data_IF_365514839908
#
_entry.id   IF_365514839908
#
_cell.length_a   1.000
_cell.length_b   1.000
_cell.length_c   1.000
_cell.angle_alpha   90.00
_cell.angle_beta   90.00
_cell.angle_gamma   90.00
#
_symmetry.space_group_name_H-M   'P 1'
#
loop_
_entity.id
_entity.type
_entity.pdbx_description
1 polymer ?
#
# COMPACT_ATOMS: atom_id res chain seq x y z
N UNK A 1 37.02 -44.14 22.72
CA UNK A 1 37.68 -44.78 23.91
C UNK A 1 37.80 -43.13 24.99
N UNK A 2 36.74 -43.68 26.41
CA UNK A 2 36.82 -42.41 27.21
C UNK A 2 37.80 -42.62 27.70
N UNK A 3 38.68 -41.02 27.65
CA UNK A 3 39.70 -40.78 28.58
C UNK A 3 39.35 -40.17 30.04
N UNK A 4 40.09 -40.92 30.57
CA UNK A 4 39.88 -40.84 32.35
C UNK A 4 41.12 -39.75 32.70
N UNK A 5 40.27 -38.96 33.18
CA UNK A 5 40.79 -37.60 34.33
C UNK A 5 41.25 -37.68 35.35
N UNK A 6 42.55 -37.77 35.75
CA UNK A 6 43.01 -37.48 37.21
C UNK A 6 43.27 -35.84 37.47
N UNK A 7 42.77 -35.89 38.47
CA UNK A 7 43.44 -34.23 39.22
C UNK A 7 44.45 -34.87 40.48
N UNK A 8 45.34 -34.32 40.98
CA UNK A 8 46.16 -34.28 42.01
C UNK A 8 45.69 -34.16 43.07
N UNK A 9 45.40 -34.49 44.04
CA UNK A 9 44.83 -33.86 45.62
C UNK A 9 46.29 -33.52 46.23
N UNK A 10 46.46 -31.97 46.24
CA UNK A 10 47.57 -31.79 47.30
C UNK A 10 47.53 -31.88 48.70
N UNK A 11 46.32 -32.48 49.32
CA UNK A 11 46.51 -32.85 50.56
C UNK A 11 46.48 -34.15 51.08
N UNK A 12 46.41 -35.18 50.28
CA UNK A 12 46.52 -36.53 50.39
C UNK A 12 47.93 -37.16 49.27
N UNK A 13 48.10 -36.47 48.80
CA UNK A 13 49.45 -36.10 47.78
C UNK A 13 48.99 -37.57 46.61
N UNK A 14 47.90 -38.05 46.26
CA UNK A 14 47.44 -38.84 45.22
C UNK A 14 46.98 -38.69 44.34
N UNK A 15 46.96 -38.96 43.04
CA UNK A 15 46.20 -38.98 41.84
C UNK A 15 44.73 -39.48 42.31
N UNK A 16 43.21 -38.46 42.31
CA UNK A 16 42.16 -39.00 42.31
C UNK A 16 41.36 -38.89 41.02
N UNK A 17 40.75 -39.83 40.90
CA UNK A 17 39.85 -40.01 39.81
C UNK A 17 38.29 -39.18 39.08
N UNK A 18 38.27 -38.17 38.28
CA UNK A 18 37.54 -37.67 38.23
C UNK A 18 36.07 -38.54 38.22
N UNK A 19 35.22 -38.27 39.26
CA UNK A 19 34.23 -38.98 38.81
C UNK A 19 33.24 -37.96 38.37
N UNK A 20 32.69 -37.63 37.12
CA UNK A 20 31.44 -36.71 36.62
C UNK A 20 30.46 -37.45 37.05
N UNK A 21 29.12 -36.59 37.75
CA UNK A 21 28.33 -37.00 38.15
C UNK A 21 27.31 -36.69 37.00
N UNK A 22 26.71 -37.56 37.18
CA UNK A 22 25.74 -37.59 35.85
C UNK A 22 24.78 -36.20 35.92
N UNK A 23 24.65 -35.44 37.06
CA UNK A 23 23.85 -34.48 36.94
C UNK A 23 24.90 -33.36 36.83
N UNK A 24 26.49 -33.32 36.57
CA UNK A 24 27.07 -32.55 36.06
C UNK A 24 27.14 -32.76 34.71
N UNK A 25 27.13 -33.75 33.79
CA UNK A 25 26.59 -33.66 32.23
C UNK A 25 25.12 -33.44 32.16
N UNK A 26 24.08 -33.26 32.70
CA UNK A 26 23.23 -32.90 32.66
C UNK A 26 22.94 -31.28 32.79
N UNK A 27 23.62 -30.90 33.94
CA UNK A 27 23.86 -29.31 33.90
C UNK A 27 24.55 -28.70 33.06
N UNK A 28 25.57 -29.48 32.11
CA UNK A 28 26.83 -28.95 31.26
C UNK A 28 26.06 -29.36 29.49
N UNK A 29 25.37 -30.19 29.76
CA UNK A 29 24.56 -30.15 27.83
C UNK A 29 23.51 -29.34 28.03
N UNK A 30 22.58 -29.19 29.22
CA UNK A 30 21.73 -27.82 29.57
C UNK A 30 22.17 -26.50 28.96
N UNK A 31 23.26 -26.25 29.68
CA UNK A 31 23.91 -25.15 29.36
C UNK A 31 24.38 -24.34 27.97
N UNK A 32 24.79 -25.67 27.69
CA UNK A 32 24.93 -25.71 26.18
C UNK A 32 24.17 -25.88 24.86
N UNK A 33 22.80 -26.30 25.75
CA UNK A 33 21.43 -26.40 24.50
C UNK A 33 21.00 -24.93 24.62
N UNK A 34 20.93 -23.84 26.17
CA UNK A 34 20.38 -22.99 26.17
C UNK A 34 20.89 -21.96 25.55
N UNK A 35 22.99 -21.65 25.69
CA UNK A 35 23.65 -20.91 24.59
C UNK A 35 23.45 -21.22 22.96
N UNK A 36 23.52 -22.55 22.87
CA UNK A 36 22.78 -22.39 21.33
C UNK A 36 21.46 -22.16 20.92
N UNK A 37 20.68 -22.14 21.34
CA UNK A 37 19.37 -21.61 21.37
C UNK A 37 19.36 -19.85 21.43
N UNK A 38 19.90 -19.38 22.51
CA UNK A 38 20.00 -18.25 22.44
C UNK A 38 20.88 -17.66 20.96
N UNK A 39 21.58 -18.07 20.56
CA UNK A 39 22.72 -18.23 19.27
C UNK A 39 21.90 -17.68 18.24
N UNK A 40 21.37 -19.44 18.19
CA UNK A 40 20.07 -19.37 16.66
C UNK A 40 19.12 -18.47 16.89
N UNK A 41 18.42 -18.27 18.31
CA UNK A 41 17.24 -17.10 18.14
C UNK A 41 17.82 -15.87 17.37
N UNK A 42 19.10 -15.47 17.84
CA UNK A 42 19.71 -14.22 17.71
C UNK A 42 20.25 -13.90 15.97
N UNK A 43 20.59 -15.41 14.94
CA UNK A 43 20.82 -15.14 14.09
C UNK A 43 19.61 -15.48 12.80
N UNK A 44 18.26 -15.90 13.67
CA UNK A 44 16.88 -16.03 12.65
C UNK A 44 16.52 -14.35 12.96
N UNK A 45 16.25 -13.54 14.26
CA UNK A 45 16.40 -12.60 14.04
C UNK A 45 17.02 -11.58 13.12
N UNK A 46 18.30 -11.73 13.27
CA UNK A 46 19.50 -11.06 12.43
C UNK A 46 19.31 -10.92 10.69
N UNK A 47 18.74 -12.83 10.80
CA UNK A 47 18.02 -12.56 8.97
C UNK A 47 16.81 -12.13 8.60
N UNK A 48 15.76 -12.02 9.41
CA UNK A 48 14.77 -11.36 9.58
C UNK A 48 14.84 -9.69 9.32
N UNK A 49 15.46 -8.94 10.03
CA UNK A 49 15.76 -7.92 10.02
C UNK A 49 16.57 -7.20 8.77
N UNK A 50 17.53 -8.37 8.61
CA UNK A 50 18.39 -7.90 7.15
C UNK A 50 18.32 -7.85 5.65
N UNK A 51 17.19 -9.05 5.98
CA UNK A 51 16.45 -10.00 4.62
C UNK A 51 15.22 -9.56 4.77
N UNK A 52 14.91 -8.68 3.38
CA UNK A 52 13.29 -8.80 2.95
C UNK A 52 12.51 -9.81 2.75
N UNK A 53 11.42 -10.08 2.74
CA UNK A 53 11.25 -11.49 2.36
C UNK A 53 10.95 -11.05 1.09
N UNK A 54 11.01 -12.19 0.31
CA UNK A 54 10.91 -12.17 -1.24
C UNK A 54 8.91 -11.72 -1.18
N UNK A 55 8.02 -12.05 -0.27
CA UNK A 55 6.52 -11.55 -0.33
C UNK A 55 6.58 -10.09 0.06
N UNK A 56 7.34 -9.32 0.91
CA UNK A 56 7.43 -8.16 1.00
C UNK A 56 8.30 -7.41 -0.25
N UNK A 57 8.98 -7.53 -1.32
CA UNK A 57 9.80 -7.18 -1.92
C UNK A 57 8.58 -6.87 -3.36
N UNK A 58 7.72 -8.74 -3.25
CA UNK A 58 6.32 -8.61 -4.45
C UNK A 58 5.51 -7.73 -4.09
N UNK A 59 5.00 -7.89 -2.84
CA UNK A 59 3.99 -6.81 -2.53
C UNK A 59 4.52 -5.26 -2.73
N UNK A 60 5.41 -5.10 -2.48
CA UNK A 60 6.48 -3.69 -2.91
C UNK A 60 6.14 -3.21 -3.93
N UNK A 61 6.70 -4.04 -5.19
CA UNK A 61 6.53 -3.51 -6.27
C UNK A 61 5.21 -3.94 -7.10
N UNK A 62 3.99 -4.67 -6.80
CA UNK A 62 2.54 -4.52 -6.93
C UNK A 62 2.34 -2.96 -6.16
N UNK A 63 2.59 -3.06 -4.98
CA UNK A 63 1.86 -1.84 -4.55
C UNK A 63 2.34 -0.45 -5.59
N UNK A 64 3.42 -0.32 -6.17
CA UNK A 64 4.34 0.73 -6.97
C UNK A 64 3.48 0.88 -7.97
N UNK A 65 3.59 -0.28 -8.59
CA UNK A 65 3.09 -0.96 -9.90
C UNK A 65 1.60 -0.19 -10.03
N UNK A 66 0.45 -0.45 -8.73
CA UNK A 66 -0.34 0.19 -8.53
C UNK A 66 -0.53 1.60 -8.62
N UNK A 67 0.54 2.29 -7.87
CA UNK A 67 0.64 3.74 -7.64
C UNK A 67 0.86 4.09 -9.43
N UNK A 68 1.59 3.79 -10.59
CA UNK A 68 1.84 3.66 -11.09
C UNK A 68 0.61 4.45 -12.09
N UNK A 69 -0.12 3.37 -12.28
CA UNK A 69 -1.82 3.22 -12.72
C UNK A 69 -2.48 4.11 -12.43
N UNK A 70 -2.46 4.11 -10.90
CA UNK A 70 -3.37 5.17 -10.37
C UNK A 70 -2.74 6.96 -10.87
N UNK A 71 -1.58 6.92 -11.28
CA UNK A 71 -1.33 8.38 -11.50
C UNK A 71 -1.56 8.50 -13.19
N UNK A 72 -1.52 7.54 -13.73
CA UNK A 72 -1.95 7.55 -15.13
C UNK A 72 -3.40 7.76 -15.20
N UNK A 73 -4.07 6.63 -14.71
CA UNK A 73 -5.76 7.29 -14.51
C UNK A 73 -5.80 8.53 -14.36
N UNK A 74 -5.19 8.87 -12.94
CA UNK A 74 -5.04 10.34 -12.73
C UNK A 74 -4.91 11.79 -14.20
N UNK A 75 -4.11 11.44 -15.28
CA UNK A 75 -3.63 12.26 -15.90
C UNK A 75 -4.55 11.74 -17.30
N UNK A 76 -4.98 10.74 -17.15
CA UNK A 76 -6.06 10.66 -17.84
C UNK A 76 -7.46 11.13 -18.00
N UNK A 77 -7.67 11.14 -16.87
CA UNK A 77 -8.92 12.06 -16.44
C UNK A 77 -8.65 13.68 -16.42
N UNK A 78 -7.66 13.99 -16.50
CA UNK A 78 -6.87 15.27 -16.74
C UNK A 78 -7.43 15.69 -18.18
N UNK A 79 -6.81 15.11 -19.23
CA UNK A 79 -6.55 15.22 -20.51
C UNK A 79 -8.33 14.73 -21.02
N UNK A 80 -9.17 14.16 -20.11
CA UNK A 80 -10.60 14.04 -20.63
C UNK A 80 -11.57 15.35 -20.30
N UNK A 81 -10.60 16.15 -19.09
CA UNK A 81 -11.27 17.29 -18.99
C UNK A 81 -10.93 18.05 -19.57
N UNK A 82 -9.76 18.31 -20.31
CA UNK A 82 -9.64 19.46 -21.10
C UNK A 82 -10.22 18.85 -22.15
N UNK A 83 -10.21 18.15 -23.02
CA UNK A 83 -11.20 18.12 -24.05
C UNK A 83 -12.49 18.25 -24.00
N UNK A 84 -13.37 18.04 -22.66
CA UNK A 84 -14.57 18.48 -22.15
C UNK A 84 -14.65 19.89 -22.49
N UNK A 85 -13.79 20.30 -22.27
CA UNK A 85 -13.62 22.04 -21.61
C UNK A 85 -13.69 22.60 -23.69
N UNK A 86 -12.54 21.98 -24.07
CA UNK A 86 -12.44 22.29 -25.83
C UNK A 86 -13.84 22.34 -26.22
N UNK A 87 -14.54 20.97 -26.12
CA UNK A 87 -15.94 21.15 -26.68
C UNK A 87 -17.11 22.11 -26.46
N UNK A 88 -16.94 22.41 -24.76
CA UNK A 88 -17.53 23.44 -24.61
C UNK A 88 -17.72 25.02 -24.85
N UNK A 89 -16.01 25.29 -25.31
CA UNK A 89 -15.73 26.55 -25.56
C UNK A 89 -15.87 26.41 -27.05
N UNK A 90 -16.09 25.63 -27.60
CA UNK A 90 -16.47 25.87 -29.22
C UNK A 90 -18.12 25.12 -29.44
N UNK A 91 -18.67 24.75 -27.90
CA UNK A 91 -20.73 24.78 -28.11
C UNK A 91 -20.41 26.33 -28.31
N UNK A 92 -20.02 27.03 -27.17
CA UNK A 92 -20.78 28.57 -26.65
C UNK A 92 -19.85 29.48 -28.17
N UNK A 93 -18.87 29.66 -28.79
CA UNK A 93 -18.28 30.14 -29.38
C UNK A 93 -18.39 29.82 -30.84
N UNK A 94 -19.38 28.80 -31.24
CA UNK A 94 -19.12 28.36 -33.05
C UNK A 94 -20.72 27.95 -33.10
N UNK A 95 -20.88 27.19 -32.22
CA UNK A 95 -22.40 26.27 -32.72
C UNK A 95 -23.31 27.24 -32.41
N UNK A 96 -23.42 27.60 -31.27
CA UNK A 96 -24.51 28.80 -30.60
C UNK A 96 -24.50 29.86 -31.18
N UNK A 97 -23.35 30.62 -31.29
CA UNK A 97 -23.16 31.93 -32.33
C UNK A 97 -23.92 31.71 -34.15
N UNK A 98 -23.58 30.23 -34.59
CA UNK A 98 -24.05 29.92 -35.96
C UNK A 98 -25.82 29.91 -35.70
N UNK A 99 -26.16 29.29 -34.74
CA UNK A 99 -27.51 29.26 -34.51
C UNK A 99 -28.39 30.18 -34.16
N UNK A 100 -27.60 30.86 -33.66
CA UNK A 100 -28.48 31.87 -32.86
C UNK A 100 -29.00 31.36 -31.60
N UNK A 101 -28.91 30.86 -30.79
CA UNK A 101 -28.71 30.05 -29.34
C UNK A 101 -28.73 30.27 -28.40
N UNK A 102 -28.66 30.81 -27.24
CA UNK A 102 -28.02 31.13 -26.54
C UNK A 102 -27.42 30.40 -25.51
N UNK A 103 -25.98 31.18 -25.10
CA UNK A 103 -24.96 30.23 -24.25
C UNK A 103 -25.82 29.52 -23.24
N UNK A 104 -25.02 27.94 -22.80
CA UNK A 104 -25.08 27.34 -21.64
C UNK A 104 -24.82 27.55 -20.07
N UNK A 105 -25.44 28.53 -19.19
CA UNK A 105 -25.34 28.70 -18.03
C UNK A 105 -24.10 27.87 -16.99
N UNK A 106 -23.04 29.15 -16.94
CA UNK A 106 -22.15 27.90 -15.97
C UNK A 106 -21.96 27.71 -14.62
N UNK A 107 -23.68 27.68 -14.11
CA UNK A 107 -24.40 27.38 -13.32
C UNK A 107 -24.67 25.59 -13.30
N UNK A 108 -25.29 25.45 -14.25
CA UNK A 108 -25.99 24.08 -15.34
C UNK A 108 -24.38 23.42 -15.50
N UNK A 109 -23.34 23.73 -15.96
CA UNK A 109 -22.27 23.50 -16.55
C UNK A 109 -21.69 22.59 -15.18
N UNK A 110 -21.62 23.57 -13.74
CA UNK A 110 -20.93 23.15 -12.47
C UNK A 110 -21.39 22.97 -11.31
N UNK A 111 -22.85 22.90 -11.71
CA UNK A 111 -24.09 22.62 -10.96
C UNK A 111 -23.55 21.23 -9.74
N UNK A 112 -23.70 20.93 -8.79
CA UNK A 112 -23.28 19.98 -7.64
C UNK A 112 -23.53 18.56 -8.15
N UNK A 113 -22.23 17.76 -8.18
CA UNK A 113 -22.17 16.13 -8.33
C UNK A 113 -23.03 15.15 -7.59
N UNK A 114 -22.76 15.40 -6.31
CA UNK A 114 -23.40 14.47 -5.16
C UNK A 114 -23.86 14.72 -4.05
N UNK A 115 -24.58 13.79 -3.36
CA UNK A 115 -25.10 14.10 -2.05
C UNK A 115 -24.05 13.95 -1.04
N UNK A 116 -24.13 14.05 -0.13
CA UNK A 116 -22.85 13.96 0.80
C UNK A 116 -22.68 12.58 1.53
N UNK A 117 -23.40 11.55 1.26
CA UNK A 117 -23.55 10.52 1.68
C UNK A 117 -23.12 9.16 0.67
N UNK A 118 -22.69 9.77 -0.71
CA UNK A 118 -22.43 8.76 -1.65
C UNK A 118 -21.08 8.18 -1.47
N UNK A 119 -20.34 8.56 -0.49
CA UNK A 119 -19.09 7.93 -0.76
C UNK A 119 -18.40 7.64 0.67
N UNK A 120 -19.60 8.06 1.79
CA UNK A 120 -19.52 7.36 2.82
C UNK A 120 -19.02 5.86 3.69
N UNK A 121 -20.07 5.16 2.51
CA UNK A 121 -19.35 3.58 3.15
C UNK A 121 -17.75 3.22 2.49
N UNK A 122 -17.49 4.14 1.79
CA UNK A 122 -15.91 3.81 1.42
C UNK A 122 -14.87 4.51 2.62
N UNK A 123 -15.26 5.24 2.97
CA UNK A 123 -14.87 6.61 4.09
C UNK A 123 -15.10 5.60 5.54
N UNK A 124 -15.95 4.79 5.66
CA UNK A 124 -15.91 3.96 6.75
C UNK A 124 -15.38 2.82 7.05
N UNK A 125 -14.80 2.27 5.60
CA UNK A 125 -13.28 1.13 5.56
C UNK A 125 -12.40 1.16 6.20
N UNK A 126 -11.31 2.56 6.04
CA UNK A 126 -10.09 3.43 7.06
C UNK A 126 -9.23 3.03 6.40
N UNK A 127 -9.08 2.61 4.52
CA UNK A 127 -8.42 2.51 3.78
C UNK A 127 -7.14 4.03 3.68
N UNK A 128 -5.93 3.19 3.67
CA UNK A 128 -4.39 4.28 3.88
C UNK A 128 -4.72 5.36 2.54
N UNK A 129 -5.37 4.87 2.10
CA UNK A 129 -5.63 6.33 1.16
C UNK A 129 -7.06 6.14 0.48
N UNK A 130 -7.63 6.53 1.16
CA UNK A 130 -9.17 6.83 0.71
C UNK A 130 -9.59 8.48 0.88
N UNK A 131 -8.96 8.92 1.00
CA UNK A 131 -9.10 10.27 0.68
C UNK A 131 -8.61 10.62 -0.81
N UNK A 132 -7.77 10.04 -1.51
CA UNK A 132 -7.20 9.66 -2.69
C UNK A 132 -8.39 9.08 -3.96
N UNK A 133 -8.42 8.25 -3.47
CA UNK A 133 -10.29 7.81 -4.29
C UNK A 133 -11.02 8.22 -4.06
N UNK A 134 -11.69 9.04 -3.18
CA UNK A 134 -12.87 9.46 -2.94
C UNK A 134 -12.59 10.76 -3.97
N UNK A 135 -11.22 11.35 -3.94
CA UNK A 135 -11.32 12.67 -4.78
C UNK A 135 -11.37 12.43 -6.17
N UNK A 136 -10.81 10.94 -6.60
CA UNK A 136 -11.09 10.98 -8.09
C UNK A 136 -12.25 10.05 -7.94
N UNK A 137 -12.83 9.85 -7.19
CA UNK A 137 -14.54 9.41 -7.61
C UNK A 137 -15.11 10.69 -8.04
N UNK A 138 -14.98 11.84 -6.97
CA UNK A 138 -15.48 12.63 -7.12
C UNK A 138 -15.36 13.40 -8.77
N UNK A 139 -14.32 13.44 -9.08
CA UNK A 139 -13.59 13.82 -10.27
C UNK A 139 -14.21 12.98 -11.35
N UNK A 140 -14.35 11.77 -11.36
CA UNK A 140 -15.28 10.95 -12.36
C UNK A 140 -16.96 11.36 -13.09
N UNK A 141 -17.07 11.74 -11.11
CA UNK A 141 -18.37 12.34 -11.27
C UNK A 141 -18.87 13.48 -11.72
N UNK A 142 -17.86 14.39 -11.56
CA UNK A 142 -17.86 15.82 -12.13
C UNK A 142 -17.99 15.53 -13.30
N UNK A 143 -17.45 14.51 -14.04
CA UNK A 143 -16.69 14.45 -15.62
C UNK A 143 -17.91 14.05 -16.41
N UNK A 144 -18.55 12.69 -15.74
CA UNK A 144 -20.26 11.91 -16.20
C UNK A 144 -20.66 13.03 -16.80
N UNK A 145 -20.84 14.23 -15.32
CA UNK A 145 -22.37 15.08 -15.61
C UNK A 145 -22.24 15.79 -16.63
N UNK A 146 -20.48 16.75 -16.54
CA UNK A 146 -20.49 17.37 -17.75
C UNK A 146 -20.57 17.16 -19.46
N UNK A 147 -19.95 15.52 -19.17
CA UNK A 147 -20.10 14.88 -20.99
C UNK A 147 -21.82 14.97 -20.69
N UNK A 148 -22.74 14.98 -19.78
CA UNK A 148 -24.24 14.70 -19.98
C UNK A 148 -24.47 15.66 -20.52
N UNK A 149 -24.57 16.79 -19.84
CA UNK A 149 -25.20 18.23 -19.87
C UNK A 149 -24.45 18.81 -21.87
N UNK A 150 -23.16 18.36 -21.91
CA UNK A 150 -22.53 18.77 -23.30
C UNK A 150 -23.52 18.03 -24.15
N UNK A 151 -23.73 16.78 -23.97
CA UNK A 151 -24.51 15.97 -24.53
C UNK A 151 -25.70 16.53 -25.07
N UNK A 152 -26.26 17.06 -23.69
CA UNK A 152 -27.87 17.55 -24.06
C UNK A 152 -27.48 18.67 -24.58
N UNK A 153 -26.60 19.31 -24.83
CA UNK A 153 -26.74 21.30 -25.20
C UNK A 153 -26.37 20.74 -26.79
N UNK A 154 -25.96 19.98 -27.38
CA UNK A 154 -25.86 19.56 -28.57
C UNK A 154 -26.98 19.11 -29.11
N UNK A 155 -27.81 18.58 -28.54
CA UNK A 155 -29.25 18.35 -28.65
C UNK A 155 -30.15 19.39 -28.67
N UNK A 156 -30.11 20.48 -27.89
CA UNK A 156 -30.54 21.63 -27.92
C UNK A 156 -30.99 22.17 -29.55
N UNK A 157 -29.11 22.22 -29.97
CA UNK A 157 -28.44 23.17 -31.34
C UNK A 157 -29.15 22.26 -32.63
N UNK A 158 -29.36 20.56 -32.46
CA UNK A 158 -29.54 20.18 -33.76
C UNK A 158 -31.60 20.05 -33.64
N UNK A 159 -31.94 20.53 -32.56
CA UNK A 159 -33.59 20.86 -32.92
C UNK A 159 -34.32 22.43 -33.37
#
# INVERSE_FOLDING_TARGET
>A
MARIKYYYDTESCRYERIRTSKWDIFINSLAFLTVATVIATGLVFGYMVYFESPEELQLRKENQELLMYYNLMGKDMESISQVLQSMQERDDDIYRVIFGVNPLADEIRTGGTGGANKYRALMEKGLSREALIVSDLQKIDALKKQMYIQTKSYDEIVE
#
